data_IF_020919994971
#
_entry.id   IF_020919994971
#
_cell.length_a   1.000
_cell.length_b   1.000
_cell.length_c   1.000
_cell.angle_alpha   90.00
_cell.angle_beta   90.00
_cell.angle_gamma   90.00
#
_symmetry.space_group_name_H-M   'P 1'
#
loop_
_entity.id
_entity.type
_entity.pdbx_description
1 polymer ?
#
# COMPACT_ATOMS: atom_id res chain seq x y z
N UNK A 1 -55.60 -12.25 -7.49
CA UNK A 1 -56.16 -10.93 -7.90
C UNK A 1 -57.57 -10.62 -7.56
N UNK A 2 -57.42 -8.98 -7.55
CA UNK A 2 -58.24 -8.43 -7.01
C UNK A 2 -58.29 -6.98 -8.22
N UNK A 3 -59.38 -6.41 -8.89
CA UNK A 3 -58.88 -5.56 -9.89
C UNK A 3 -59.13 -4.11 -9.31
N UNK A 4 -58.25 -3.20 -9.48
CA UNK A 4 -58.61 -1.66 -9.18
C UNK A 4 -57.66 -0.75 -8.90
N UNK A 5 -56.45 -0.25 -9.34
CA UNK A 5 -55.96 0.61 -9.15
C UNK A 5 -55.36 1.59 -10.21
N UNK A 6 -56.11 2.79 -10.32
CA UNK A 6 -55.95 3.83 -11.39
C UNK A 6 -54.22 4.38 -11.57
N UNK A 7 -53.91 4.37 -12.86
CA UNK A 7 -52.70 5.33 -13.13
C UNK A 7 -52.14 6.63 -12.46
N UNK A 8 -51.08 6.67 -12.21
CA UNK A 8 -50.21 7.84 -11.93
C UNK A 8 -50.58 9.31 -12.88
N UNK A 9 -50.26 10.09 -12.51
CA UNK A 9 -50.98 11.44 -13.31
C UNK A 9 -49.24 11.99 -13.94
N UNK A 10 -49.46 12.43 -15.31
CA UNK A 10 -47.42 12.33 -15.79
C UNK A 10 -47.84 14.03 -15.61
N UNK A 11 -46.40 14.29 -16.02
CA UNK A 11 -45.58 15.37 -15.50
C UNK A 11 -46.37 16.59 -15.83
N UNK A 12 -45.47 17.94 -14.95
CA UNK A 12 -45.60 19.26 -14.96
C UNK A 12 -44.41 19.50 -15.40
N UNK A 13 -44.52 20.55 -16.47
CA UNK A 13 -43.18 21.23 -17.15
C UNK A 13 -42.53 22.40 -16.79
N UNK A 14 -41.19 22.03 -16.42
CA UNK A 14 -40.00 23.25 -15.63
C UNK A 14 -40.35 24.23 -16.13
N UNK A 15 -39.97 25.61 -15.53
CA UNK A 15 -39.76 26.61 -16.03
C UNK A 15 -38.68 26.56 -16.90
N UNK A 16 -38.75 27.70 -18.22
CA UNK A 16 -37.79 28.07 -19.02
C UNK A 16 -37.29 29.09 -18.29
N UNK A 17 -35.28 29.17 -18.26
CA UNK A 17 -34.80 29.96 -17.70
C UNK A 17 -34.31 31.21 -18.62
N UNK A 18 -34.74 32.44 -18.54
CA UNK A 18 -34.04 33.45 -19.37
C UNK A 18 -32.49 33.78 -19.26
N UNK A 19 -32.41 33.69 -20.50
CA UNK A 19 -30.65 34.21 -20.71
C UNK A 19 -30.64 35.73 -20.96
N UNK A 20 -29.74 36.22 -19.98
CA UNK A 20 -29.33 37.69 -20.08
C UNK A 20 -28.49 38.08 -21.18
N UNK A 21 -28.18 39.21 -21.75
CA UNK A 21 -26.93 39.37 -22.69
C UNK A 21 -25.70 39.67 -22.64
N UNK A 22 -25.19 40.23 -23.36
CA UNK A 22 -23.77 40.44 -22.50
C UNK A 22 -23.19 42.01 -21.97
N UNK A 23 -22.85 42.54 -21.17
CA UNK A 23 -22.29 43.82 -21.02
C UNK A 23 -21.16 44.01 -20.70
N UNK A 24 -20.21 44.39 -21.54
CA UNK A 24 -19.05 45.18 -21.67
C UNK A 24 -17.78 45.36 -20.32
N UNK A 25 -16.27 44.69 -20.58
CA UNK A 25 -14.86 44.85 -20.27
C UNK A 25 -15.24 45.67 -19.20
N UNK A 26 -14.16 45.31 -18.19
CA UNK A 26 -13.20 45.73 -17.46
C UNK A 26 -12.08 45.35 -17.18
N UNK A 27 -10.74 45.55 -17.31
CA UNK A 27 -9.97 44.70 -17.38
C UNK A 27 -9.85 45.27 -15.59
N UNK A 28 -9.53 44.20 -14.72
CA UNK A 28 -9.28 43.90 -13.35
C UNK A 28 -8.18 42.70 -13.22
N UNK A 29 -7.00 43.29 -13.80
CA UNK A 29 -5.69 41.84 -13.41
C UNK A 29 -5.78 41.84 -11.37
N UNK A 30 -6.88 40.41 -11.70
CA UNK A 30 -6.67 39.65 -10.06
C UNK A 30 -5.14 39.38 -9.97
N UNK A 31 -4.73 39.52 -9.17
CA UNK A 31 -3.61 39.42 -8.34
C UNK A 31 -4.21 37.98 -7.70
N UNK A 32 -3.99 37.02 -8.38
CA UNK A 32 -3.70 35.81 -7.66
C UNK A 32 -2.96 35.75 -6.53
N UNK A 33 -3.95 35.57 -5.35
CA UNK A 33 -3.43 35.52 -3.97
C UNK A 33 -2.22 34.65 -4.03
N UNK A 34 -0.45 34.67 -3.20
CA UNK A 34 0.57 33.85 -3.14
C UNK A 34 -0.13 32.64 -2.58
N UNK A 35 0.23 31.29 -3.20
CA UNK A 35 0.01 30.36 -3.04
C UNK A 35 0.65 30.20 -1.52
N UNK A 36 -0.27 30.28 -0.57
CA UNK A 36 0.20 30.11 1.01
C UNK A 36 0.36 28.33 1.28
N UNK A 37 0.87 27.43 0.39
CA UNK A 37 0.90 25.81 0.71
C UNK A 37 2.01 24.94 1.93
N UNK A 38 1.27 25.15 2.95
CA UNK A 38 2.75 23.74 3.36
C UNK A 38 3.07 23.28 2.51
N UNK A 39 4.22 23.16 1.98
CA UNK A 39 4.90 22.15 0.81
C UNK A 39 5.31 21.22 1.77
N UNK A 40 4.92 19.89 1.52
CA UNK A 40 6.15 18.80 1.64
C UNK A 40 7.54 19.17 2.28
N UNK A 41 8.04 18.39 3.18
CA UNK A 41 9.71 18.73 3.94
C UNK A 41 10.23 17.53 2.90
N UNK A 42 11.77 18.06 1.69
CA UNK A 42 12.25 17.39 0.60
C UNK A 42 13.61 17.22 2.05
N UNK A 43 14.61 16.13 1.88
CA UNK A 43 15.76 16.10 1.80
C UNK A 43 16.52 14.94 0.88
N UNK A 44 18.03 15.92 0.96
CA UNK A 44 19.02 15.53 0.06
C UNK A 44 19.63 13.71 -0.13
N UNK A 45 19.04 13.32 1.20
CA UNK A 45 19.67 11.96 1.85
C UNK A 45 18.68 11.60 2.68
N UNK A 46 19.44 9.98 2.93
CA UNK A 46 18.17 9.23 4.00
C UNK A 46 19.20 9.61 5.27
N UNK A 47 20.79 10.04 5.73
CA UNK A 47 21.14 10.69 6.50
C UNK A 47 21.02 11.88 6.52
N UNK A 48 20.39 13.00 5.70
CA UNK A 48 20.23 14.51 6.09
C UNK A 48 18.90 14.70 6.63
N UNK A 49 17.64 13.37 6.26
CA UNK A 49 16.67 12.77 6.83
C UNK A 49 16.80 12.54 8.55
N UNK A 50 17.86 11.95 8.92
CA UNK A 50 17.84 11.54 9.93
C UNK A 50 18.43 12.05 10.91
N UNK A 51 19.56 13.74 10.53
CA UNK A 51 20.31 14.65 11.22
C UNK A 51 18.73 15.18 11.80
N UNK A 52 17.66 15.33 11.32
CA UNK A 52 16.19 16.50 11.68
C UNK A 52 15.55 15.39 11.72
N UNK A 53 15.03 13.86 11.57
CA UNK A 53 13.92 13.63 11.31
C UNK A 53 13.56 12.77 12.74
N UNK A 54 14.51 12.76 14.24
CA UNK A 54 13.77 12.22 15.16
C UNK A 54 12.60 12.66 15.66
N UNK A 55 12.21 13.65 15.54
CA UNK A 55 10.44 14.11 15.50
C UNK A 55 9.71 13.86 14.74
N UNK A 56 10.13 13.38 13.63
CA UNK A 56 8.88 12.70 12.82
C UNK A 56 8.78 11.03 12.69
N UNK A 57 10.25 10.57 13.31
CA UNK A 57 9.70 9.36 13.42
C UNK A 57 9.50 9.06 15.38
N UNK A 58 9.06 10.05 16.04
CA UNK A 58 8.76 10.06 17.01
C UNK A 58 6.69 10.05 17.09
N UNK A 59 6.25 10.40 16.12
CA UNK A 59 5.01 10.69 15.36
C UNK A 59 4.73 9.44 14.84
N UNK A 60 4.95 8.06 15.47
CA UNK A 60 4.36 6.98 15.19
C UNK A 60 2.63 6.61 14.95
N UNK A 61 2.56 6.49 14.13
CA UNK A 61 2.63 5.00 13.27
C UNK A 61 3.60 5.54 12.02
N UNK A 62 4.70 5.68 11.55
CA UNK A 62 5.33 6.24 10.11
C UNK A 62 5.31 5.17 9.07
N UNK A 63 4.63 5.25 7.91
CA UNK A 63 5.00 4.45 6.88
C UNK A 63 6.31 5.35 6.10
N UNK A 64 6.57 4.32 5.28
CA UNK A 64 8.08 4.46 4.70
C UNK A 64 7.72 4.06 3.45
N UNK A 65 7.06 4.42 2.32
CA UNK A 65 7.20 4.41 1.14
C UNK A 65 8.14 4.41 -0.19
N UNK A 66 8.35 3.59 -0.51
CA UNK A 66 9.76 3.76 -1.47
C UNK A 66 9.09 3.48 -3.06
N UNK A 67 9.39 4.64 -3.63
CA UNK A 67 9.21 5.07 -5.65
C UNK A 67 9.78 4.94 -6.50
N UNK A 68 9.55 3.77 -7.05
CA UNK A 68 10.27 3.32 -8.03
C UNK A 68 9.63 3.64 -9.31
N UNK A 69 9.19 4.35 -9.75
CA UNK A 69 8.83 5.00 -10.70
C UNK A 69 8.01 6.29 -10.00
N UNK A 70 6.88 7.05 -11.05
CA UNK A 70 5.75 7.55 -10.67
C UNK A 70 4.47 7.36 -10.94
N UNK A 71 4.33 6.17 -10.61
CA UNK A 71 2.93 5.56 -11.05
C UNK A 71 2.42 5.27 -9.65
N UNK A 72 0.96 6.14 -9.37
CA UNK A 72 0.33 5.92 -8.18
C UNK A 72 1.24 6.41 -6.98
N UNK A 73 1.83 7.47 -6.85
CA UNK A 73 3.03 7.99 -5.96
C UNK A 73 1.89 8.70 -5.00
N UNK A 74 1.10 9.66 -5.46
CA UNK A 74 0.29 10.49 -4.66
C UNK A 74 -0.80 9.75 -4.28
N UNK A 75 -1.66 8.91 -4.46
CA UNK A 75 -2.93 7.59 -4.85
C UNK A 75 -2.25 7.13 -3.22
N UNK A 76 -0.66 6.44 -3.14
CA UNK A 76 -0.44 5.25 -2.32
C UNK A 76 -0.25 6.39 -0.98
N UNK A 77 0.20 7.81 -0.97
CA UNK A 77 0.50 8.74 -0.07
C UNK A 77 -0.60 9.12 0.74
N UNK A 78 -2.02 9.72 -0.14
CA UNK A 78 -3.03 10.00 0.25
C UNK A 78 -3.90 8.92 1.14
N UNK A 79 -3.77 7.15 0.67
CA UNK A 79 -4.05 6.42 1.19
C UNK A 79 -3.65 6.24 2.37
N UNK A 80 -2.46 6.17 2.84
CA UNK A 80 -1.49 5.67 4.15
C UNK A 80 -1.75 7.24 4.79
N UNK A 81 -1.79 8.26 4.41
CA UNK A 81 -2.32 9.60 5.03
C UNK A 81 -4.07 8.82 6.16
N UNK A 82 -4.74 8.81 4.89
CA UNK A 82 -6.20 8.30 5.40
C UNK A 82 -6.25 7.43 6.55
N UNK A 83 -5.08 6.04 6.54
CA UNK A 83 -5.47 4.87 7.37
C UNK A 83 -5.11 5.74 8.73
N UNK A 84 -4.39 6.92 9.10
CA UNK A 84 -4.00 7.49 10.12
C UNK A 84 -2.55 7.40 10.21
N UNK A 85 -1.44 6.93 9.55
CA UNK A 85 -0.09 7.41 9.55
C UNK A 85 -0.01 8.71 9.94
N UNK A 86 0.61 9.22 10.68
CA UNK A 86 1.02 11.12 11.12
C UNK A 86 2.21 10.73 10.96
N UNK A 87 3.25 10.07 10.31
CA UNK A 87 4.31 10.67 9.57
C UNK A 87 4.64 9.59 8.44
N UNK A 88 4.95 10.20 7.40
CA UNK A 88 5.18 9.59 5.65
C UNK A 88 6.31 9.71 5.39
N UNK A 89 7.07 8.89 5.38
CA UNK A 89 8.23 9.28 4.37
C UNK A 89 8.44 8.55 3.23
N UNK A 90 8.38 9.15 2.36
CA UNK A 90 8.93 9.04 0.76
C UNK A 90 10.18 8.55 0.37
N UNK A 91 10.99 7.63 -0.02
CA UNK A 91 12.28 7.55 -0.22
C UNK A 91 11.86 7.43 -2.03
N UNK A 92 12.46 8.58 -2.83
CA UNK A 92 12.58 8.63 -4.06
C UNK A 92 13.74 8.85 -4.79
N UNK A 93 14.58 8.64 -6.03
CA UNK A 93 15.56 8.81 -6.93
C UNK A 93 15.60 10.34 -7.25
N UNK A 94 16.37 11.05 -7.03
CA UNK A 94 16.31 12.37 -6.80
C UNK A 94 15.67 13.32 -8.26
N UNK A 95 16.43 12.33 -9.50
CA UNK A 95 15.78 13.09 -10.81
C UNK A 95 14.21 12.55 -10.63
N UNK A 96 13.54 11.45 -10.08
CA UNK A 96 12.20 11.42 -10.19
C UNK A 96 11.47 12.78 -9.94
N UNK A 97 10.63 13.06 -11.13
CA UNK A 97 9.70 14.22 -10.67
C UNK A 97 8.26 13.31 -10.27
N UNK A 98 7.88 14.39 -9.39
CA UNK A 98 6.71 13.30 -9.00
C UNK A 98 5.50 14.85 -8.63
N UNK A 99 5.01 15.55 -9.73
CA UNK A 99 4.16 16.18 -9.68
C UNK A 99 3.14 16.64 -8.92
N UNK A 100 2.47 15.51 -8.85
CA UNK A 100 0.87 14.75 -8.22
C UNK A 100 1.04 15.18 -6.60
N UNK A 101 2.46 15.24 -6.26
CA UNK A 101 2.59 15.34 -4.36
C UNK A 101 2.41 16.75 -4.17
N UNK A 102 2.29 17.91 -5.24
CA UNK A 102 1.53 19.61 -4.74
C UNK A 102 0.28 19.64 -4.98
N UNK A 103 -0.30 18.79 -5.92
CA UNK A 103 -1.49 18.60 -5.99
C UNK A 103 -2.29 18.07 -4.31
N UNK A 104 -1.47 16.79 -3.46
CA UNK A 104 -1.78 16.76 -2.25
C UNK A 104 -2.54 17.35 -0.88
N UNK A 105 -3.60 17.09 -0.67
CA UNK A 105 -4.35 18.08 0.10
C UNK A 105 -3.30 18.30 1.39
N UNK A 106 -3.49 19.79 1.83
CA UNK A 106 -2.48 20.81 2.65
C UNK A 106 -2.16 19.88 4.07
N UNK A 107 -3.14 18.81 4.31
CA UNK A 107 -2.74 18.39 5.60
C UNK A 107 -1.70 16.68 5.63
N UNK A 108 -2.02 16.31 4.00
CA UNK A 108 -1.06 15.30 4.09
C UNK A 108 0.44 15.78 3.38
N UNK A 109 0.30 16.55 2.87
CA UNK A 109 1.64 17.61 2.32
C UNK A 109 2.63 17.62 3.98
N UNK A 110 2.14 17.77 4.86
CA UNK A 110 2.16 18.73 6.11
C UNK A 110 2.94 17.45 7.10
N UNK A 111 2.44 16.19 7.15
CA UNK A 111 3.63 14.74 6.93
C UNK A 111 3.87 14.21 6.37
N UNK A 112 4.19 15.04 5.47
CA UNK A 112 5.15 14.42 4.22
C UNK A 112 6.49 14.39 3.65
N UNK A 113 7.35 13.63 4.27
CA UNK A 113 8.68 13.79 4.02
C UNK A 113 9.22 12.79 2.79
N UNK A 114 9.78 14.04 1.41
CA UNK A 114 10.27 12.87 0.28
C UNK A 114 11.69 13.18 0.82
N UNK A 115 12.49 11.91 0.48
CA UNK A 115 13.92 11.64 1.01
C UNK A 115 14.77 11.26 -0.46
N UNK A 116 15.45 12.11 -1.02
CA UNK A 116 16.59 11.39 -1.95
C UNK A 116 17.03 10.18 -2.05
N UNK A 117 16.98 8.92 -2.94
CA UNK A 117 17.31 7.82 -2.43
C UNK A 117 17.33 7.11 -3.74
N UNK A 118 18.41 5.96 -4.18
CA UNK A 118 18.31 5.30 -5.39
C UNK A 118 17.83 4.05 -4.66
N UNK A 119 16.27 3.93 -4.55
CA UNK A 119 15.26 3.00 -4.60
C UNK A 119 15.09 1.76 -5.74
N UNK A 120 15.88 1.75 -6.66
CA UNK A 120 16.15 1.09 -7.92
C UNK A 120 17.17 0.06 -7.73
N UNK A 121 18.23 0.54 -6.63
CA UNK A 121 19.26 -0.51 -6.08
C UNK A 121 18.99 -1.51 -5.38
N UNK A 122 19.61 -2.64 -5.60
CA UNK A 122 19.55 -4.07 -5.41
C UNK A 122 19.04 -4.23 -3.74
N UNK A 123 19.94 -3.18 -2.87
CA UNK A 123 19.52 -3.04 -1.30
C UNK A 123 18.94 -1.94 -1.49
N UNK A 124 18.30 -1.19 -1.55
CA UNK A 124 17.76 0.30 -1.76
C UNK A 124 16.44 0.20 -0.74
N UNK A 125 15.69 -0.85 -0.59
CA UNK A 125 15.24 -1.16 0.74
C UNK A 125 15.82 -1.14 1.94
N UNK A 126 17.21 -2.19 1.85
CA UNK A 126 17.14 -2.30 3.24
C UNK A 126 18.23 -0.94 3.78
N UNK A 127 18.81 0.12 2.83
CA UNK A 127 19.55 1.18 2.65
C UNK A 127 18.74 2.27 3.44
N UNK A 128 17.45 2.35 3.14
CA UNK A 128 16.51 3.24 3.47
C UNK A 128 15.78 2.65 4.57
N UNK A 129 15.31 1.40 4.73
CA UNK A 129 14.52 0.79 6.06
C UNK A 129 15.28 0.68 7.63
N UNK A 130 16.16 0.16 7.14
CA UNK A 130 17.46 -0.42 8.24
C UNK A 130 17.76 1.12 9.44
N UNK A 131 18.96 1.95 8.71
CA UNK A 131 18.89 3.39 9.61
C UNK A 131 17.60 4.16 10.31
N UNK A 132 16.37 3.78 9.25
CA UNK A 132 15.39 4.51 10.20
C UNK A 132 14.91 3.48 11.44
N UNK A 133 14.84 2.14 11.00
CA UNK A 133 14.52 1.35 12.46
C UNK A 133 15.51 1.93 13.18
N UNK A 134 16.91 2.20 13.26
CA UNK A 134 18.00 2.17 14.59
C UNK A 134 17.92 3.44 14.80
N UNK A 135 17.35 4.34 13.77
CA UNK A 135 17.07 5.71 14.50
C UNK A 135 16.00 6.16 15.37
N UNK A 136 14.74 4.94 15.16
CA UNK A 136 12.88 5.37 15.46
C UNK A 136 13.19 5.24 17.15
N UNK A 137 12.44 5.70 18.10
CA UNK A 137 12.22 5.47 19.16
C UNK A 137 12.03 4.15 19.69
N UNK A 138 12.13 3.46 20.37
CA UNK A 138 12.06 1.89 20.53
C UNK A 138 10.73 1.59 20.79
N UNK A 139 10.34 0.44 20.79
CA UNK A 139 8.37 0.75 20.44
C UNK A 139 7.91 1.46 19.44
N UNK A 140 8.72 2.57 18.52
CA UNK A 140 7.83 3.02 17.40
C UNK A 140 7.31 2.57 16.44
N UNK A 141 6.33 2.04 16.27
CA UNK A 141 5.20 1.46 14.55
C UNK A 141 5.76 2.12 13.25
N UNK A 142 6.37 0.97 12.50
CA UNK A 142 7.21 1.40 11.24
C UNK A 142 6.01 0.56 10.33
N UNK A 143 5.83 1.40 9.41
CA UNK A 143 5.15 0.37 7.94
C UNK A 143 6.19 0.81 7.01
N UNK A 144 6.37 -0.38 5.70
CA UNK A 144 6.94 -0.27 4.63
C UNK A 144 6.02 -0.79 3.21
N UNK A 145 5.99 0.07 2.37
CA UNK A 145 5.77 -0.38 1.36
C UNK A 145 6.19 0.27 -0.05
N UNK A 146 5.61 -0.40 -1.41
CA UNK A 146 6.40 0.44 -2.36
C UNK A 146 5.18 1.53 -2.88
N UNK A 147 5.48 2.60 -4.18
CA UNK A 147 4.26 2.69 -4.59
C UNK A 147 3.34 1.85 -5.19
N UNK A 148 2.15 2.48 -5.64
CA UNK A 148 0.76 1.48 -6.22
C UNK A 148 0.48 0.39 -4.98
N UNK A 149 1.02 0.20 -4.15
CA UNK A 149 0.65 -0.79 -2.81
C UNK A 149 -0.02 0.01 -1.61
N UNK A 150 -1.10 -0.20 -1.52
CA UNK A 150 -2.02 0.05 -0.67
C UNK A 150 -2.50 -0.78 0.47
N UNK A 151 -2.43 -0.52 1.84
CA UNK A 151 -2.34 -1.41 2.63
C UNK A 151 -4.00 -1.65 2.97
N UNK A 152 -4.74 -2.56 3.89
CA UNK A 152 -5.64 -3.18 4.33
C UNK A 152 -5.55 -3.79 4.84
N UNK A 153 -6.17 -3.68 6.19
CA UNK A 153 -6.43 -4.16 7.29
C UNK A 153 -8.06 -4.19 8.06
N UNK A 154 -8.56 -5.24 8.32
CA UNK A 154 -9.69 -5.61 8.91
C UNK A 154 -10.48 -4.27 9.54
N UNK A 155 -11.69 -3.96 8.82
CA UNK A 155 -12.26 -2.69 9.33
C UNK A 155 -11.83 -1.36 8.93
N UNK A 156 -10.93 -1.26 8.33
CA UNK A 156 -9.49 -0.40 7.87
C UNK A 156 -10.98 1.21 7.44
N UNK A 157 -11.84 0.90 7.35
CA UNK A 157 -12.84 1.72 6.56
C UNK A 157 -13.49 2.33 7.66
N UNK A 158 -13.63 2.52 8.90
CA UNK A 158 -14.15 2.41 10.10
C UNK A 158 -12.96 3.16 11.59
N UNK A 159 -11.98 2.21 11.23
CA UNK A 159 -11.33 2.23 11.94
C UNK A 159 -9.60 2.69 11.90
N UNK A 160 -8.78 3.29 12.61
CA UNK A 160 -7.37 3.84 12.15
C UNK A 160 -6.70 2.60 12.04
N UNK A 161 -5.37 3.26 11.71
CA UNK A 161 -4.27 2.12 12.01
C UNK A 161 -3.87 1.95 13.18
N UNK A 162 -4.00 3.37 14.07
CA UNK A 162 -3.43 3.34 15.57
C UNK A 162 -3.97 2.33 16.53
N UNK A 163 -5.70 2.30 16.20
CA UNK A 163 -6.34 1.28 17.12
C UNK A 163 -6.28 -0.32 16.47
N UNK A 164 -5.66 -0.02 15.10
CA UNK A 164 -5.52 -1.36 15.03
C UNK A 164 -3.89 -2.19 15.87
N UNK A 165 -2.84 -1.27 15.75
CA UNK A 165 -1.18 -1.17 16.45
C UNK A 165 -1.71 -1.50 17.46
N UNK A 166 -2.66 -0.25 18.53
CA UNK A 166 -2.98 -0.77 19.93
C UNK A 166 -3.63 -2.08 20.34
N UNK A 167 -4.35 -2.01 19.53
CA UNK A 167 -5.02 -4.36 20.29
C UNK A 167 -3.72 -5.40 19.15
N UNK A 168 -3.41 -4.86 18.12
CA UNK A 168 -2.02 -5.83 18.65
C UNK A 168 -0.93 -6.08 18.94
N UNK A 169 -0.65 -4.56 20.06
CA UNK A 169 0.05 -4.70 21.00
C UNK A 169 -0.15 -5.25 22.44
N UNK A 170 -1.75 -4.96 22.78
CA UNK A 170 -2.02 -5.86 23.65
C UNK A 170 -2.14 -7.47 23.65
N UNK A 171 -2.16 -7.75 22.24
CA UNK A 171 -1.67 -8.92 22.14
C UNK A 171 -0.10 -9.52 21.83
N UNK A 172 0.38 -8.46 22.87
CA UNK A 172 1.96 -8.78 23.27
C UNK A 172 2.73 -8.68 22.06
N UNK A 173 2.34 -8.97 20.70
CA UNK A 173 2.40 -8.50 19.18
C UNK A 173 3.75 -7.38 18.64
N UNK A 174 4.73 -7.18 18.30
CA UNK A 174 6.06 -6.62 18.03
C UNK A 174 5.80 -6.50 16.42
N UNK A 175 5.07 -7.45 15.87
CA UNK A 175 5.21 -7.48 14.39
C UNK A 175 4.03 -7.83 13.55
N UNK A 176 3.47 -7.83 12.44
CA UNK A 176 2.51 -8.05 11.98
C UNK A 176 2.74 -8.76 10.22
N UNK A 177 2.05 -9.81 9.95
CA UNK A 177 2.45 -10.74 8.75
C UNK A 177 1.49 -9.33 7.71
N UNK A 178 2.06 -9.40 6.62
CA UNK A 178 0.73 -8.84 5.74
C UNK A 178 1.08 -10.07 4.20
N UNK A 179 -0.18 -10.35 3.91
CA UNK A 179 0.04 -10.93 2.69
C UNK A 179 -0.49 -9.81 1.05
N UNK A 180 0.99 -9.85 0.45
CA UNK A 180 0.87 -8.75 -0.63
C UNK A 180 0.18 -9.31 -2.48
N UNK A 181 -1.02 -8.44 -1.83
CA UNK A 181 -2.26 -9.38 -3.17
C UNK A 181 -2.09 -8.54 -3.87
N UNK A 182 -1.82 -9.21 -5.11
CA UNK A 182 -1.53 -8.79 -6.80
C UNK A 182 -2.91 -8.10 -7.14
N UNK A 183 -2.98 -6.60 -7.61
CA UNK A 183 -3.72 -5.93 -8.38
C UNK A 183 -3.35 -5.92 -9.56
N UNK A 184 -4.41 -5.81 -11.17
CA UNK A 184 -3.57 -5.64 -12.28
C UNK A 184 -5.38 -5.47 -12.63
N UNK A 185 -4.70 -4.56 -14.20
CA UNK A 185 -5.93 -3.79 -15.08
C UNK A 185 -6.58 -5.22 -15.35
N UNK A 186 -7.67 -4.83 -15.57
CA UNK A 186 -8.85 -5.91 -16.47
C UNK A 186 -8.34 -5.74 -18.13
N UNK A 187 -8.75 -4.59 -18.35
CA UNK A 187 -7.71 -4.86 -19.49
C UNK A 187 -6.47 -4.01 -20.26
N UNK A 188 -5.35 -4.71 -20.65
CA UNK A 188 -4.14 -4.06 -20.85
C UNK A 188 -4.00 -3.35 -22.48
N UNK A 189 -5.21 -3.00 -23.25
CA UNK A 189 -5.08 -2.39 -24.13
C UNK A 189 -5.25 -0.73 -23.54
N UNK A 190 -5.93 -0.93 -22.62
CA UNK A 190 -6.30 0.64 -22.26
C UNK A 190 -5.56 0.89 -21.18
N UNK A 191 -4.60 -0.16 -20.57
CA UNK A 191 -3.45 0.37 -18.98
C UNK A 191 -2.84 -0.80 -19.51
N UNK A 192 -1.48 -0.39 -20.32
CA UNK A 192 -0.41 -1.39 -20.79
C UNK A 192 0.57 -1.60 -20.17
N UNK A 193 0.64 -0.43 -18.97
CA UNK A 193 1.42 -0.51 -17.39
C UNK A 193 0.58 -1.52 -16.41
N UNK A 194 -0.53 -1.71 -16.73
CA UNK A 194 -1.40 -2.56 -16.30
C UNK A 194 -1.58 -2.25 -14.55
N UNK A 195 -1.71 -0.44 -14.56
CA UNK A 195 -2.05 -0.06 -13.42
C UNK A 195 -3.43 1.01 -13.92
N UNK A 196 -4.35 0.24 -12.80
CA UNK A 196 -5.83 0.77 -13.00
C UNK A 196 -6.32 0.92 -11.65
N UNK A 197 -6.24 2.01 -10.78
CA UNK A 197 -6.64 1.81 -9.65
C UNK A 197 -8.69 1.51 -9.62
N UNK A 198 -9.09 2.54 -10.82
CA UNK A 198 -10.44 2.54 -11.22
C UNK A 198 -10.81 0.75 -11.37
N UNK A 199 -10.38 0.40 -12.11
CA UNK A 199 -10.73 -1.16 -12.92
C UNK A 199 -9.63 -1.92 -11.93
N UNK A 200 -9.27 -1.93 -11.09
CA UNK A 200 -8.72 -2.98 -10.51
C UNK A 200 -9.14 -4.22 -10.41
N UNK A 201 -8.77 -5.52 -10.66
CA UNK A 201 -8.71 -6.97 -10.48
C UNK A 201 -7.52 -7.32 -9.08
N UNK A 202 -8.30 -8.80 -9.01
CA UNK A 202 -7.31 -8.94 -7.81
C UNK A 202 -7.64 -10.92 -8.40
N UNK A 203 -6.80 -12.23 -7.87
CA UNK A 203 -7.04 -13.44 -7.90
C UNK A 203 -7.95 -13.82 -6.49
N UNK A 204 -8.96 -14.26 -6.66
CA UNK A 204 -10.19 -15.03 -5.59
C UNK A 204 -9.07 -15.97 -5.23
N UNK A 205 -8.91 -16.46 -6.07
CA UNK A 205 -8.21 -17.74 -5.17
C UNK A 205 -6.85 -18.41 -6.08
N UNK A 206 -5.99 -19.38 -5.52
CA UNK A 206 -4.56 -19.85 -5.93
C UNK A 206 -3.47 -19.30 -5.08
N UNK A 207 -4.10 -19.36 -3.56
CA UNK A 207 -2.85 -19.34 -2.77
C UNK A 207 -2.74 -20.07 -2.03
N UNK A 208 -1.81 -20.41 -1.15
CA UNK A 208 -1.30 -21.61 -0.54
C UNK A 208 0.23 -21.13 0.27
N UNK A 209 0.61 -21.81 1.33
CA UNK A 209 1.33 -21.71 2.63
C UNK A 209 2.21 -22.85 2.60
N UNK A 210 2.93 -22.45 2.69
CA UNK A 210 4.23 -23.73 3.34
C UNK A 210 5.03 -23.60 4.34
N UNK A 211 5.59 -24.73 5.02
CA UNK A 211 5.99 -24.27 6.11
C UNK A 211 7.91 -23.87 5.48
N UNK A 212 8.37 -22.77 6.48
CA UNK A 212 9.66 -22.00 5.73
C UNK A 212 10.79 -23.27 6.27
N UNK A 213 11.70 -23.50 5.87
CA UNK A 213 12.79 -24.21 6.11
C UNK A 213 13.77 -23.44 6.60
N UNK A 214 14.39 -24.51 7.46
CA UNK A 214 15.31 -23.89 8.49
C UNK A 214 16.84 -24.00 7.58
N UNK A 215 17.61 -23.79 7.62
CA UNK A 215 19.05 -23.88 6.97
C UNK A 215 19.85 -24.07 8.18
N UNK A 216 19.93 -24.01 9.40
CA UNK A 216 20.61 -24.23 10.53
C UNK A 216 20.05 -25.99 10.62
N UNK A 217 19.07 -26.59 10.22
CA UNK A 217 18.39 -27.62 10.20
C UNK A 217 17.97 -28.49 9.40
N UNK A 218 18.94 -28.50 8.20
CA UNK A 218 18.83 -29.73 7.31
C UNK A 218 17.64 -29.19 6.23
N UNK A 219 16.82 -28.19 6.36
CA UNK A 219 15.55 -27.68 5.89
C UNK A 219 14.48 -28.07 6.78
N UNK A 220 14.39 -28.76 8.16
CA UNK A 220 13.56 -29.25 8.59
C UNK A 220 12.43 -27.43 8.85
N UNK A 221 11.03 -28.17 9.23
CA UNK A 221 10.15 -26.91 9.22
C UNK A 221 10.19 -26.19 10.04
N UNK A 222 10.67 -24.39 10.31
CA UNK A 222 10.50 -23.45 11.50
C UNK A 222 9.01 -23.71 12.22
N UNK A 223 9.00 -23.86 13.42
CA UNK A 223 7.56 -24.28 14.21
C UNK A 223 7.07 -22.49 13.77
N UNK A 224 6.06 -22.74 13.27
CA UNK A 224 4.91 -21.20 13.37
C UNK A 224 5.44 -20.32 12.30
N UNK A 225 6.98 -20.40 11.30
CA UNK A 225 6.72 -19.93 10.22
C UNK A 225 6.75 -20.48 8.85
N UNK A 226 5.36 -19.66 8.31
CA UNK A 226 4.92 -20.29 6.95
C UNK A 226 5.61 -19.29 5.79
N UNK A 227 5.82 -19.56 4.44
CA UNK A 227 6.01 -19.06 3.03
C UNK A 227 5.02 -18.84 2.43
N UNK A 228 4.41 -17.82 1.99
CA UNK A 228 2.99 -17.97 1.24
C UNK A 228 3.58 -17.63 -0.06
N UNK A 229 2.48 -18.35 -1.20
CA UNK A 229 2.57 -18.03 -2.79
C UNK A 229 1.08 -17.94 -3.25
N UNK A 230 0.98 -17.52 -4.26
CA UNK A 230 0.13 -17.04 -5.05
C UNK A 230 -0.21 -15.93 -5.79
N UNK A 231 -1.45 -15.17 -6.44
CA UNK A 231 -1.04 -14.34 -7.47
C UNK A 231 -0.45 -13.95 -8.52
N UNK A 232 -0.30 -13.24 -9.23
CA UNK A 232 0.28 -12.82 -10.50
C UNK A 232 1.89 -13.84 -10.08
N UNK A 233 2.31 -13.58 -9.28
CA UNK A 233 3.66 -14.23 -9.15
C UNK A 233 3.64 -16.23 -9.11
N UNK A 234 2.48 -16.69 -8.52
CA UNK A 234 2.32 -17.79 -9.10
C UNK A 234 1.68 -18.40 -10.56
N UNK A 235 0.92 -17.23 -10.83
CA UNK A 235 0.95 -17.52 -12.14
C UNK A 235 1.76 -17.27 -13.78
N UNK A 236 2.42 -16.64 -13.11
CA UNK A 236 3.61 -16.45 -13.90
C UNK A 236 5.06 -16.64 -13.84
N UNK A 237 4.91 -17.83 -12.56
CA UNK A 237 6.16 -17.83 -12.09
C UNK A 237 7.99 -18.00 -12.93
N UNK A 238 7.37 -18.50 -14.67
CA UNK A 238 8.60 -18.59 -15.14
C UNK A 238 8.98 -17.25 -15.51
N UNK A 239 8.52 -16.21 -15.24
CA UNK A 239 9.25 -14.68 -15.47
C UNK A 239 9.83 -14.28 -14.20
N UNK A 240 9.34 -14.78 -13.11
CA UNK A 240 9.28 -13.99 -11.57
C UNK A 240 10.21 -15.13 -11.11
N UNK A 241 11.19 -14.10 -10.29
CA UNK A 241 12.34 -15.17 -9.80
C UNK A 241 12.27 -15.38 -8.89
N UNK A 242 12.70 -17.22 -8.59
CA UNK A 242 12.59 -18.10 -7.16
C UNK A 242 12.57 -17.42 -5.84
N UNK A 243 12.75 -16.03 -6.02
CA UNK A 243 13.34 -15.49 -4.40
C UNK A 243 12.26 -14.37 -4.12
N UNK A 244 11.47 -14.15 -4.92
CA UNK A 244 10.47 -12.83 -5.07
C UNK A 244 8.93 -13.69 -5.08
N UNK A 245 8.81 -14.87 -5.57
CA UNK A 245 7.53 -15.46 -5.81
C UNK A 245 6.81 -15.06 -4.28
N UNK A 246 7.19 -15.21 -3.32
CA UNK A 246 6.87 -15.00 -1.79
C UNK A 246 5.72 -14.01 -1.95
N UNK A 247 4.58 -14.08 -1.10
CA UNK A 247 3.43 -12.86 -0.93
C UNK A 247 3.66 -12.58 0.52
N UNK A 248 4.56 -13.14 1.51
CA UNK A 248 4.55 -13.06 2.57
C UNK A 248 5.52 -11.68 3.11
N UNK A 249 4.96 -11.20 3.66
CA UNK A 249 6.18 -9.70 4.26
C UNK A 249 5.77 -9.52 5.76
N UNK A 250 6.78 -9.32 6.56
CA UNK A 250 6.55 -7.99 7.49
C UNK A 250 6.55 -6.94 7.62
N UNK A 251 5.50 -6.39 7.29
CA UNK A 251 4.51 -5.29 6.64
C UNK A 251 4.84 -4.24 7.91
N UNK A 252 4.28 -4.62 8.66
CA UNK A 252 4.48 -3.18 10.23
C UNK A 252 5.17 -4.06 10.99
N UNK A 253 5.73 -3.69 12.15
CA UNK A 253 6.51 -3.72 13.20
C UNK A 253 6.93 -2.71 13.98
N UNK A 254 7.37 -3.11 15.37
CA UNK A 254 8.08 -1.86 15.95
C UNK A 254 9.46 -1.77 16.38
N UNK A 255 9.98 -0.46 16.31
CA UNK A 255 11.60 -0.39 16.61
C UNK A 255 11.96 -1.30 17.84
N UNK A 256 13.04 -1.97 17.44
CA UNK A 256 13.96 -2.31 18.26
C UNK A 256 14.74 -2.30 18.51
N UNK A 257 15.78 -2.13 19.75
CA UNK A 257 17.64 -2.16 19.75
C UNK A 257 17.81 -3.17 18.88
N UNK A 258 18.75 -2.89 17.57
CA UNK A 258 19.29 -4.06 17.11
C UNK A 258 18.91 -4.89 16.41
N UNK A 259 17.17 -4.29 15.67
CA UNK A 259 16.60 -5.14 15.06
C UNK A 259 16.54 -4.77 13.49
N UNK A 260 16.60 -5.49 12.42
CA UNK A 260 16.88 -4.86 11.15
C UNK A 260 15.89 -5.94 10.37
N UNK A 261 15.51 -5.38 9.02
CA UNK A 261 15.14 -6.29 8.30
C UNK A 261 15.84 -6.48 7.20
N UNK A 262 14.97 -8.15 6.84
CA UNK A 262 16.10 -8.66 5.46
C UNK A 262 15.94 -8.79 4.36
N UNK A 263 16.80 -8.90 3.19
CA UNK A 263 15.75 -8.90 1.95
C UNK A 263 15.14 -9.97 1.41
N UNK A 264 14.38 -10.62 2.34
CA UNK A 264 13.59 -11.83 2.24
C UNK A 264 12.43 -11.03 2.83
N UNK A 265 12.35 -9.88 3.21
CA UNK A 265 10.91 -9.38 3.99
C UNK A 265 11.01 -10.18 5.18
N UNK A 266 11.64 -10.46 5.95
CA UNK A 266 11.48 -11.13 7.69
C UNK A 266 12.44 -10.11 8.64
N UNK A 267 12.47 -9.88 9.73
CA UNK A 267 13.12 -9.42 10.33
C UNK A 267 14.12 -10.64 11.00
N UNK A 268 15.71 -9.91 11.44
CA UNK A 268 16.33 -10.36 12.33
C UNK A 268 16.12 -11.52 13.53
N UNK A 269 15.02 -10.71 14.38
CA UNK A 269 14.41 -11.07 15.39
C UNK A 269 13.23 -12.50 14.33
N UNK A 270 13.57 -13.99 14.91
CA UNK A 270 12.26 -14.83 14.45
C UNK A 270 10.98 -15.00 15.01
N UNK A 271 10.85 -14.41 16.39
CA UNK A 271 9.64 -13.92 17.01
C UNK A 271 8.94 -13.39 16.21
N UNK A 272 9.65 -12.21 15.40
CA UNK A 272 9.02 -11.22 14.86
C UNK A 272 8.38 -11.86 13.40
N UNK A 273 9.22 -13.11 13.10
CA UNK A 273 8.34 -13.38 11.96
C UNK A 273 7.15 -14.97 12.04
N UNK A 274 6.95 -15.15 13.21
CA UNK A 274 6.01 -16.03 13.20
C UNK A 274 4.46 -15.45 12.68
N UNK A 275 3.68 -16.57 12.43
CA UNK A 275 2.23 -16.44 12.10
C UNK A 275 1.56 -16.49 13.36
N UNK A 276 0.88 -17.53 13.65
CA UNK A 276 0.07 -18.10 14.69
C UNK A 276 0.77 -19.34 15.73
N UNK A 277 0.06 -19.07 16.50
CA UNK A 277 0.16 -20.52 17.21
C UNK A 277 -0.85 -21.58 17.01
N UNK A 278 -0.60 -22.67 17.96
CA UNK A 278 -2.14 -23.64 17.53
C UNK A 278 -3.20 -23.88 17.67
N UNK A 279 -3.34 -22.76 18.87
CA UNK A 279 -4.87 -22.56 19.29
C UNK A 279 -5.55 -21.08 18.77
N UNK A 280 -4.80 -19.99 18.05
CA UNK A 280 -5.21 -19.19 17.74
C UNK A 280 -4.64 -18.44 16.45
N UNK A 281 -5.32 -18.01 15.36
CA UNK A 281 -4.84 -17.21 14.01
C UNK A 281 -4.55 -15.79 14.74
N UNK A 282 -3.54 -15.21 14.25
CA UNK A 282 -3.41 -13.92 14.56
C UNK A 282 -3.72 -12.25 13.39
N UNK A 283 -4.38 -11.41 13.84
CA UNK A 283 -4.57 -10.11 13.08
C UNK A 283 -3.37 -10.59 12.06
N UNK A 284 -3.67 -10.29 11.09
CA UNK A 284 -3.29 -10.19 9.38
C UNK A 284 -3.51 -8.74 8.91
N UNK A 285 -2.89 -8.11 8.10
CA UNK A 285 -3.19 -7.03 7.13
C UNK A 285 -2.90 -7.58 5.61
N UNK A 286 -3.61 -6.75 4.79
CA UNK A 286 -3.26 -7.21 3.46
C UNK A 286 -2.74 -5.75 2.49
N UNK A 287 -1.71 -5.72 1.78
CA UNK A 287 -0.61 -5.03 0.82
C UNK A 287 -1.40 -5.33 -0.63
N UNK A 288 -2.57 -4.36 -0.88
CA UNK A 288 -2.98 -4.68 -2.49
C UNK A 288 -2.02 -3.96 -3.34
N UNK A 289 -1.41 -4.73 -4.41
CA UNK A 289 -0.37 -4.07 -4.96
C UNK A 289 -0.32 -4.14 -6.77
N UNK A 290 -0.37 -3.43 -7.24
CA UNK A 290 -0.01 -3.23 -8.70
C UNK A 290 1.50 -3.52 -8.94
N UNK A 291 2.68 -3.70 -7.94
CA UNK A 291 4.13 -4.02 -8.41
C UNK A 291 4.44 -5.26 -9.48
N UNK A 292 3.79 -6.71 -9.23
CA UNK A 292 3.89 -7.09 -9.82
C UNK A 292 3.38 -7.43 -11.46
N UNK A 293 2.46 -6.86 -11.77
CA UNK A 293 1.76 -6.80 -13.07
C UNK A 293 2.16 -5.53 -13.51
N UNK A 294 2.82 -4.57 -12.88
CA UNK A 294 3.12 -3.37 -13.74
C UNK A 294 4.95 -3.99 -13.97
N UNK A 295 5.53 -4.68 -13.47
CA UNK A 295 6.99 -5.36 -13.80
C UNK A 295 6.73 -6.11 -14.44
N UNK A 296 5.73 -6.77 -14.60
CA UNK A 296 5.86 -8.55 -15.85
C UNK A 296 5.45 -7.29 -16.75
N UNK A 297 4.53 -6.53 -17.00
CA UNK A 297 3.87 -5.11 -18.30
C UNK A 297 5.72 -4.84 -18.49
N UNK A 298 6.08 -3.82 -17.59
CA UNK A 298 7.44 -3.03 -18.28
C UNK A 298 8.62 -3.78 -18.09
N UNK A 299 9.01 -5.11 -17.89
CA UNK A 299 10.35 -5.82 -18.23
C UNK A 299 10.11 -6.48 -19.31
N UNK A 300 11.05 -6.43 -20.43
CA UNK A 300 11.02 -7.05 -21.61
C UNK A 300 11.23 -8.18 -22.33
N UNK A 301 11.32 -8.73 -20.76
CA UNK A 301 11.41 -10.70 -20.69
C UNK A 301 10.21 -11.37 -20.90
N UNK A 302 9.16 -10.40 -20.51
CA UNK A 302 7.69 -10.79 -19.79
C UNK A 302 6.84 -9.93 -20.74
N UNK A 303 7.04 -8.96 -21.21
CA UNK A 303 5.96 -8.08 -21.58
C UNK A 303 5.26 -8.19 -22.59
N UNK A 304 6.18 -8.98 -23.69
CA UNK A 304 5.23 -9.56 -24.95
C UNK A 304 4.61 -11.04 -24.77
N UNK A 305 5.09 -11.36 -23.68
CA UNK A 305 4.24 -13.19 -22.86
C UNK A 305 3.06 -13.10 -22.50
N UNK A 306 2.85 -11.94 -21.91
CA UNK A 306 1.65 -11.33 -21.15
C UNK A 306 0.62 -10.88 -21.83
N UNK A 307 -0.46 -11.53 -22.10
CA UNK A 307 -1.36 -10.65 -22.94
C UNK A 307 -2.31 -10.03 -22.45
N UNK A 308 -2.77 -10.82 -20.82
CA UNK A 308 -3.98 -10.29 -20.30
C UNK A 308 -3.43 -11.11 -18.48
N UNK A 309 -4.12 -10.64 -17.18
CA UNK A 309 -3.87 -10.81 -16.42
C UNK A 309 -5.55 -11.77 -16.06
N UNK A 310 -6.36 -11.07 -16.87
CA UNK A 310 -8.26 -11.45 -16.78
C UNK A 310 -7.61 -12.89 -16.87
N UNK A 311 -8.91 -14.10 -16.11
CA UNK A 311 -8.87 -15.58 -15.94
C UNK A 311 -10.01 -15.84 -15.15
N UNK A 312 -10.97 -16.70 -15.08
CA UNK A 312 -11.90 -16.88 -14.31
C UNK A 312 -11.96 -17.13 -13.10
N UNK A 313 -10.90 -17.17 -12.54
CA UNK A 313 -10.09 -16.15 -10.75
C UNK A 313 -10.39 -15.28 -10.33
N UNK A 314 -10.64 -13.78 -11.55
CA UNK A 314 -9.97 -12.96 -11.41
C UNK A 314 -11.61 -12.36 -10.68
N UNK A 315 -11.74 -11.16 -10.07
CA UNK A 315 -12.93 -10.55 -9.23
C UNK A 315 -12.14 -9.03 -9.26
N UNK A 316 -13.06 -7.93 -9.63
CA UNK A 316 -13.15 -6.93 -9.44
C UNK A 316 -12.88 -6.38 -8.14
N UNK A 317 -11.69 -5.55 -7.83
CA UNK A 317 -11.67 -5.23 -6.25
C UNK A 317 -12.58 -4.19 -6.25
N UNK A 318 -13.03 -3.94 -4.82
CA UNK A 318 -13.98 -3.07 -4.32
C UNK A 318 -13.68 -2.44 -3.52
N UNK A 319 -11.99 -2.22 -2.90
CA UNK A 319 -11.71 -0.92 -2.43
C UNK A 319 -12.18 -1.26 -1.05
N UNK A 320 -12.51 -2.14 -0.56
CA UNK A 320 -13.12 -2.56 0.81
C UNK A 320 -12.13 -3.55 1.75
N UNK A 321 -12.11 -3.77 3.21
CA UNK A 321 -11.36 -4.18 3.48
C UNK A 321 -12.55 -5.75 4.12
N UNK A 322 -13.56 -5.96 3.49
CA UNK A 322 -14.65 -6.65 3.76
C UNK A 322 -14.81 -8.04 2.76
N UNK A 323 -14.11 -7.25 1.62
CA UNK A 323 -13.88 -8.45 0.48
C UNK A 323 -12.66 -9.29 0.82
N UNK A 324 -11.55 -8.58 0.82
CA UNK A 324 -10.27 -9.56 1.80
C UNK A 324 -10.35 -10.55 2.48
N UNK A 325 -11.40 -10.04 3.86
CA UNK A 325 -12.07 -11.24 4.75
C UNK A 325 -12.33 -12.00 3.96
N UNK A 326 -13.75 -11.86 3.26
CA UNK A 326 -14.80 -13.17 2.63
C UNK A 326 -13.52 -14.01 1.71
N UNK A 327 -12.38 -13.29 1.32
CA UNK A 327 -11.94 -14.08 0.25
C UNK A 327 -10.66 -14.96 1.30
N UNK A 328 -10.60 -14.75 2.35
CA UNK A 328 -9.38 -15.46 3.19
C UNK A 328 -8.09 -14.60 2.44
N UNK A 329 -8.23 -13.46 2.33
CA UNK A 329 -6.60 -12.70 2.11
C UNK A 329 -6.25 -12.02 3.47
N UNK A 330 -7.09 -11.82 4.18
CA UNK A 330 -6.65 -11.10 5.59
C UNK A 330 -7.26 -11.86 6.62
N UNK A 331 -6.70 -11.69 7.79
CA UNK A 331 -7.51 -12.46 9.12
C UNK A 331 -7.79 -11.42 10.22
N UNK A 332 -9.35 -11.67 10.97
CA UNK A 332 -9.15 -10.14 12.11
C UNK A 332 -8.40 -10.60 13.25
N UNK A 333 -8.46 -11.72 13.17
CA UNK A 333 -7.67 -12.65 14.51
C UNK A 333 -8.92 -12.48 15.86
N UNK A 334 -8.78 -11.91 16.57
CA UNK A 334 -9.70 -11.63 17.65
C UNK A 334 -9.79 -9.92 17.90
N UNK A 335 -9.69 -9.48 17.01
CA UNK A 335 -10.42 -8.09 16.85
C UNK A 335 -11.98 -7.84 16.12
N UNK A 336 -12.27 -7.52 16.49
CA UNK A 336 -14.00 -7.39 16.44
C UNK A 336 -14.41 -5.90 16.40
#
# INVERSE_FOLDING_TARGET
>A
MRPGDPPFPLSRPLPQMTTPSPAASSDATADAPPATGVSYVHHDSVAAFLAGGQAVLARAPVALIMAEDALEVAGTVAHHHRLGFRSIVLFAPAELALPDLDALPSATQAVLHRVDHDTLHAQGLLRAVNPVIAAAPEGAWIYYCYNAEYLFFPFCQTRDVGEMLAFHAEERRSAMLTYVVDLYAGDLSRHPNAVAPEEAYLDRAGYYALARPDPEQDGAPRERQLDFYGGLRWRFEEHVPKARRKIDRIGLFRAARGLTLRGNHTLSDEECNTYACPWHHNLTAAICSFRTAKALKTNPGSTFAVDTFWWHNSVRFEWNSQQLLDLGLMEPGQWF
#
